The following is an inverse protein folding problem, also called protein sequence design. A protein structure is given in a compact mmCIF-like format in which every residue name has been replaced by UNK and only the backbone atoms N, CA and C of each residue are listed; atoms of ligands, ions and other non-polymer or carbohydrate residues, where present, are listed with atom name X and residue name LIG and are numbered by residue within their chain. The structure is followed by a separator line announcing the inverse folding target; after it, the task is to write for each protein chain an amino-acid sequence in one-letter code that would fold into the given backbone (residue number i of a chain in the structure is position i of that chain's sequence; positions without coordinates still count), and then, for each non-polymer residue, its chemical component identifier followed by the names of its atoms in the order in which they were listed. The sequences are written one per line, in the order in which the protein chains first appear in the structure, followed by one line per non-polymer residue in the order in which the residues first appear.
data_IF_876899273572
#
_entry.id   IF_876899273572
#
_cell.length_a   1.000
_cell.length_b   1.000
_cell.length_c   1.000
_cell.angle_alpha   90.00
_cell.angle_beta   90.00
_cell.angle_gamma   90.00
#
_symmetry.space_group_name_H-M   'P 1'
#
loop_
_entity.id
_entity.type
_entity.pdbx_description
1 polymer ?
#
# COMPACT_ATOMS: atom_id res chain seq x y z
N UNK A 1 -28.78 -69.20 20.41
CA UNK A 1 -28.98 -67.95 21.04
C UNK A 1 -29.00 -67.11 19.46
N UNK A 2 -29.47 -66.72 18.89
CA UNK A 2 -29.51 -65.46 18.12
C UNK A 2 -30.17 -63.77 18.49
N UNK A 3 -28.58 -63.44 18.64
CA UNK A 3 -29.00 -61.74 19.44
C UNK A 3 -29.03 -60.85 17.29
N UNK A 4 -30.32 -60.40 18.32
CA UNK A 4 -30.42 -59.56 16.52
C UNK A 4 -30.11 -57.56 17.24
N UNK A 5 -28.79 -57.62 16.18
CA UNK A 5 -28.04 -55.97 16.54
C UNK A 5 -29.36 -54.86 16.09
N UNK A 6 -30.05 -53.96 16.69
CA UNK A 6 -31.25 -53.53 15.93
C UNK A 6 -30.13 -52.03 15.17
N UNK A 7 -29.83 -52.40 13.70
CA UNK A 7 -29.37 -50.81 13.10
C UNK A 7 -30.40 -49.85 13.23
N UNK A 8 -29.99 -48.81 14.35
CA UNK A 8 -30.88 -47.53 14.25
C UNK A 8 -30.75 -47.26 12.35
N UNK A 9 -32.32 -46.66 11.99
CA UNK A 9 -32.66 -46.09 10.79
C UNK A 9 -32.31 -44.39 11.07
N UNK A 10 -30.74 -44.32 10.78
CA UNK A 10 -30.55 -42.59 10.80
C UNK A 10 -30.77 -42.33 9.47
N UNK A 11 -31.79 -41.61 8.98
CA UNK A 11 -32.18 -40.91 7.76
C UNK A 11 -32.39 -39.69 8.26
N UNK A 12 -31.54 -38.86 7.40
CA UNK A 12 -31.09 -37.30 7.32
C UNK A 12 -32.68 -36.88 6.64
N UNK A 13 -33.10 -35.74 7.34
CA UNK A 13 -34.51 -35.40 6.75
C UNK A 13 -34.17 -34.15 5.57
N UNK A 14 -35.64 -34.38 4.80
CA UNK A 14 -34.96 -33.37 3.67
C UNK A 14 -35.78 -31.76 4.13
N UNK A 15 -36.39 -31.85 5.72
CA UNK A 15 -36.57 -30.64 6.35
C UNK A 15 -35.58 -29.92 7.08
N UNK A 16 -34.14 -31.13 7.04
CA UNK A 16 -33.07 -30.70 7.83
C UNK A 16 -32.04 -30.09 6.65
N UNK A 17 -31.55 -30.60 5.84
CA UNK A 17 -31.68 -29.86 4.14
C UNK A 17 -31.48 -28.92 4.01
N UNK A 18 -33.50 -28.49 4.13
CA UNK A 18 -33.83 -27.16 3.87
C UNK A 18 -33.41 -26.34 4.39
N UNK A 19 -33.53 -26.48 5.83
CA UNK A 19 -33.39 -25.34 7.51
C UNK A 19 -31.71 -25.04 7.36
N UNK A 20 -30.91 -26.05 7.21
CA UNK A 20 -29.22 -25.57 6.66
C UNK A 20 -29.42 -24.87 5.23
N UNK A 21 -29.94 -24.92 4.57
CA UNK A 21 -29.71 -23.94 3.20
C UNK A 21 -30.25 -22.55 3.40
N UNK A 22 -31.37 -22.63 4.37
CA UNK A 22 -32.63 -21.34 4.46
C UNK A 22 -30.91 -20.11 5.65
N UNK A 23 -30.72 -21.13 6.56
CA UNK A 23 -29.64 -20.62 7.61
C UNK A 23 -28.43 -19.66 6.84
N UNK A 24 -27.87 -20.60 5.74
CA UNK A 24 -26.52 -20.18 4.99
C UNK A 24 -27.08 -18.77 3.95
N UNK A 25 -28.16 -19.38 3.18
CA UNK A 25 -28.53 -18.21 2.42
C UNK A 25 -28.79 -17.00 3.60
N UNK A 26 -29.37 -16.55 4.37
CA UNK A 26 -29.27 -16.07 5.69
C UNK A 26 -27.91 -14.99 5.76
N UNK A 27 -27.15 -16.18 6.52
CA UNK A 27 -25.47 -16.13 6.56
C UNK A 27 -24.58 -15.58 5.44
N UNK A 28 -25.33 -15.85 4.06
CA UNK A 28 -24.26 -15.48 3.34
C UNK A 28 -24.70 -13.89 2.48
N UNK A 29 -26.15 -13.70 2.82
CA UNK A 29 -26.41 -12.21 2.58
C UNK A 29 -25.84 -11.42 3.46
N UNK A 30 -25.57 -11.75 4.85
CA UNK A 30 -25.46 -10.38 5.29
C UNK A 30 -23.52 -10.39 5.70
N UNK A 31 -22.56 -11.31 5.42
CA UNK A 31 -21.24 -11.79 4.93
C UNK A 31 -20.80 -11.14 4.02
N UNK A 32 -21.42 -11.59 2.64
CA UNK A 32 -20.92 -10.52 1.52
C UNK A 32 -20.53 -9.12 2.06
N UNK A 33 -21.15 -8.20 1.97
CA UNK A 33 -20.93 -6.74 1.53
C UNK A 33 -19.97 -6.75 3.44
N UNK A 34 -20.39 -7.16 3.96
CA UNK A 34 -19.10 -7.17 5.28
C UNK A 34 -17.62 -7.36 4.93
N UNK A 35 -17.37 -8.55 4.07
CA UNK A 35 -16.24 -8.99 3.36
C UNK A 35 -15.75 -8.22 2.39
N UNK A 36 -16.36 -7.42 1.00
CA UNK A 36 -16.32 -6.66 0.53
C UNK A 36 -15.78 -5.70 1.27
N UNK A 37 -16.26 -4.71 1.95
CA UNK A 37 -15.31 -3.55 2.89
C UNK A 37 -13.95 -3.51 3.38
N UNK A 38 -14.21 -4.92 3.93
CA UNK A 38 -12.96 -5.20 4.77
C UNK A 38 -11.82 -5.07 4.41
N UNK A 39 -12.47 -5.92 2.58
CA UNK A 39 -10.76 -6.04 1.59
C UNK A 39 -10.67 -4.95 1.24
N UNK A 40 -11.54 -3.74 1.00
CA UNK A 40 -11.01 -2.39 0.50
C UNK A 40 -10.10 -1.70 1.89
N UNK A 41 -10.73 -1.72 2.88
CA UNK A 41 -9.94 -1.34 3.68
C UNK A 41 -8.73 -1.90 4.44
N UNK A 42 -9.00 -3.23 3.81
CA UNK A 42 -7.14 -3.98 3.96
C UNK A 42 -6.34 -3.18 2.83
N UNK A 43 -6.67 -3.56 2.13
CA UNK A 43 -5.59 -2.92 0.46
C UNK A 43 -5.23 -1.22 1.00
N UNK A 44 -6.32 -0.40 1.55
CA UNK A 44 -5.69 0.78 1.77
C UNK A 44 -4.36 1.02 3.02
N UNK A 45 -5.14 -0.04 4.03
CA UNK A 45 -4.34 -0.04 5.31
C UNK A 45 -2.62 -0.28 4.86
N UNK A 46 -2.72 -1.31 3.77
CA UNK A 46 -0.99 -2.38 3.70
C UNK A 46 -0.81 -0.69 2.80
N UNK A 47 -0.94 -0.43 1.94
CA UNK A 47 -0.57 0.77 1.11
C UNK A 47 0.01 2.15 2.13
N UNK A 48 -0.68 2.53 3.17
CA UNK A 48 -0.58 3.48 4.26
C UNK A 48 0.63 2.83 5.09
N UNK A 49 0.87 1.42 5.22
CA UNK A 49 2.13 0.83 6.28
C UNK A 49 3.33 0.87 4.97
N UNK A 50 2.74 0.72 4.32
CA UNK A 50 3.99 0.97 3.25
C UNK A 50 4.91 2.71 2.82
N UNK A 51 3.68 2.92 3.29
CA UNK A 51 3.95 4.51 2.84
C UNK A 51 4.74 5.20 4.14
N UNK A 52 4.18 4.54 5.04
CA UNK A 52 5.05 4.74 6.79
C UNK A 52 6.33 4.76 7.04
N UNK A 53 6.30 3.48 6.17
CA UNK A 53 7.63 2.42 6.24
C UNK A 53 8.83 2.96 5.44
N UNK A 54 8.37 2.90 3.81
CA UNK A 54 9.02 3.90 3.07
C UNK A 54 9.93 5.70 3.77
N UNK A 55 8.79 6.16 4.88
CA UNK A 55 9.08 7.34 5.55
C UNK A 55 9.93 7.94 6.55
N UNK A 56 9.93 6.33 6.92
CA UNK A 56 11.00 6.31 8.58
C UNK A 56 12.40 5.87 7.75
N UNK A 57 12.45 4.88 6.81
CA UNK A 57 13.31 4.59 5.99
C UNK A 57 14.61 5.29 5.56
N UNK A 58 13.57 6.73 4.99
CA UNK A 58 13.58 7.66 4.54
C UNK A 58 14.87 8.81 5.55
N UNK A 59 14.11 8.52 6.81
CA UNK A 59 14.72 9.64 7.96
C UNK A 59 16.11 9.09 8.18
N UNK A 60 16.26 7.80 8.33
CA UNK A 60 17.15 7.11 8.42
C UNK A 60 18.39 7.39 7.54
N UNK A 61 18.40 7.24 6.07
CA UNK A 61 18.95 7.48 5.04
C UNK A 61 19.67 9.06 5.21
N UNK A 62 18.71 9.98 5.69
CA UNK A 62 19.31 11.23 5.57
C UNK A 62 20.51 11.63 6.50
N UNK A 63 20.32 10.72 7.82
CA UNK A 63 20.85 10.69 8.67
C UNK A 63 22.25 10.05 8.26
N UNK A 64 22.13 8.60 7.29
CA UNK A 64 23.59 8.37 6.97
C UNK A 64 24.40 9.01 5.95
N UNK A 65 23.71 10.11 5.11
CA UNK A 65 24.46 10.70 4.02
C UNK A 65 25.54 12.11 5.23
N UNK A 66 24.13 12.45 6.50
CA UNK A 66 24.96 13.62 7.13
C UNK A 66 25.97 13.32 7.74
N UNK A 67 26.21 11.91 8.17
CA UNK A 67 27.10 11.30 8.41
C UNK A 67 28.32 11.08 7.81
N UNK A 68 28.33 11.18 6.58
CA UNK A 68 29.33 10.99 5.89
C UNK A 68 29.58 9.08 5.78
N UNK A 69 28.70 8.51 5.41
CA UNK A 69 28.35 7.23 5.39
C UNK A 69 28.57 6.95 4.48
N UNK A 70 29.42 5.65 4.06
CA UNK A 70 29.58 5.08 2.94
C UNK A 70 28.71 4.50 2.06
N UNK A 71 27.38 4.26 2.87
CA UNK A 71 26.05 3.14 2.25
C UNK A 71 24.72 4.29 2.37
N UNK A 72 24.81 5.48 2.11
CA UNK A 72 24.08 6.63 1.57
C UNK A 72 23.45 6.73 0.29
N UNK A 73 22.30 6.95 -0.03
CA UNK A 73 21.42 7.24 -1.34
C UNK A 73 21.70 8.67 -1.54
N UNK A 74 22.55 9.17 -2.19
CA UNK A 74 21.83 10.99 -1.99
C UNK A 74 20.67 11.02 -3.85
N UNK A 75 19.46 11.00 -2.63
CA UNK A 75 18.30 11.67 -3.35
C UNK A 75 18.67 12.87 -4.10
N UNK A 76 19.56 13.55 -4.46
CA UNK A 76 19.63 14.81 -4.68
C UNK A 76 20.01 14.52 -6.24
N UNK A 77 20.42 13.57 -6.71
CA UNK A 77 21.05 13.22 -8.04
C UNK A 77 19.82 12.61 -9.15
N UNK A 78 18.92 12.52 -8.82
CA UNK A 78 18.03 11.94 -10.00
C UNK A 78 17.78 13.16 -10.60
N UNK A 79 17.94 13.49 -11.53
CA UNK A 79 18.26 14.38 -12.79
C UNK A 79 16.55 15.06 -13.01
N UNK A 80 16.25 15.87 -13.26
CA UNK A 80 15.40 16.95 -13.96
C UNK A 80 14.08 16.02 -14.31
N UNK A 81 13.53 15.19 -13.92
CA UNK A 81 12.56 14.10 -14.07
C UNK A 81 11.98 14.15 -12.24
N UNK A 82 10.99 14.93 -11.99
CA UNK A 82 10.71 15.19 -10.24
C UNK A 82 10.27 13.81 -9.93
N UNK A 83 10.06 12.61 -10.40
CA UNK A 83 9.79 11.39 -10.17
C UNK A 83 10.54 10.58 -10.10
N UNK A 84 11.80 10.67 -9.87
CA UNK A 84 13.37 9.86 -9.84
C UNK A 84 13.58 9.38 -8.01
N UNK A 85 13.18 10.56 -7.75
CA UNK A 85 13.88 10.33 -5.70
C UNK A 85 12.71 9.33 -4.96
N UNK A 86 11.08 9.84 -5.58
CA UNK A 86 10.26 8.88 -4.56
C UNK A 86 10.64 7.10 -4.76
N UNK A 87 10.75 6.99 -6.19
CA UNK A 87 10.74 5.71 -6.70
C UNK A 87 11.89 5.30 -6.38
N UNK A 88 13.54 6.05 -6.15
CA UNK A 88 14.58 5.36 -5.85
C UNK A 88 14.67 5.03 -3.78
N UNK A 89 14.19 5.84 -3.51
CA UNK A 89 13.99 5.62 -2.06
C UNK A 89 13.16 4.32 -1.79
N UNK A 90 12.27 4.41 -2.47
CA UNK A 90 11.05 3.04 -1.88
C UNK A 90 11.76 2.07 -2.88
N UNK A 91 12.37 1.67 -3.93
CA UNK A 91 13.20 0.84 -4.50
C UNK A 91 14.45 0.16 -3.18
N UNK A 92 15.25 1.09 -2.98
CA UNK A 92 16.19 1.02 -1.65
C UNK A 92 15.53 0.70 -0.75
N UNK A 93 14.36 1.17 0.10
CA UNK A 93 13.71 0.33 1.35
C UNK A 93 13.34 -1.11 1.01
N UNK A 94 12.45 -1.68 -0.43
CA UNK A 94 11.72 -2.66 -0.64
C UNK A 94 13.18 -3.35 -1.30
N UNK A 95 14.13 -3.17 -1.49
CA UNK A 95 15.34 -3.90 -1.50
C UNK A 95 16.48 -4.20 0.07
N UNK A 96 15.67 -3.41 0.84
CA UNK A 96 16.11 -3.68 2.00
C UNK A 96 15.95 -4.89 2.50
N UNK A 97 14.14 -5.17 2.00
CA UNK A 97 13.43 -6.36 2.90
C UNK A 97 13.16 -7.34 1.95
N UNK A 98 14.48 -7.71 0.98
CA UNK A 98 13.99 -8.66 0.09
C UNK A 98 13.00 -8.96 -0.59
N UNK A 99 11.82 -7.90 -0.87
CA UNK A 99 10.97 -7.72 -1.69
C UNK A 99 11.24 -7.20 -3.07
N UNK A 100 11.73 -8.34 -3.68
CA UNK A 100 11.87 -8.32 -5.29
C UNK A 100 11.11 -8.56 -6.23
N UNK A 101 10.54 -7.18 -6.86
CA UNK A 101 9.16 -7.32 -7.70
C UNK A 101 7.90 -6.04 -7.42
N UNK A 102 8.43 -5.63 -6.18
CA UNK A 102 7.17 -4.86 -5.50
C UNK A 102 6.62 -3.85 -6.64
N UNK A 103 7.53 -3.27 -7.31
CA UNK A 103 7.13 -2.28 -9.33
C UNK A 103 6.08 -3.18 -9.37
N UNK A 104 5.67 -4.42 -9.38
CA UNK A 104 4.52 -5.10 -10.28
C UNK A 104 3.28 -4.48 -9.87
N UNK A 105 3.46 -4.86 -8.27
CA UNK A 105 2.25 -4.76 -7.14
C UNK A 105 2.16 -3.39 -6.94
N UNK A 106 3.08 -2.36 -6.70
CA UNK A 106 2.87 -1.19 -6.42
C UNK A 106 3.34 0.03 -7.10
N UNK A 107 2.47 1.37 -7.72
CA UNK A 107 3.40 2.38 -8.14
C UNK A 107 3.73 3.43 -7.42
N UNK A 108 4.64 4.11 -7.70
CA UNK A 108 5.03 5.15 -6.92
C UNK A 108 5.21 6.62 -7.20
N UNK A 109 4.79 7.33 -7.30
CA UNK A 109 4.82 9.14 -8.48
C UNK A 109 5.28 10.38 -7.39
N UNK A 110 5.64 11.34 -8.18
CA UNK A 110 6.05 12.39 -7.37
C UNK A 110 4.66 13.32 -7.62
N UNK A 111 4.30 14.18 -6.45
CA UNK A 111 3.23 14.99 -6.37
C UNK A 111 4.36 15.91 -6.80
N UNK A 112 4.10 16.69 -7.32
CA UNK A 112 4.83 18.62 -8.06
C UNK A 112 4.97 19.07 -6.50
N UNK A 113 5.81 19.35 -6.21
CA UNK A 113 6.34 20.22 -5.00
C UNK A 113 6.31 21.32 -5.37
N UNK A 114 5.64 22.46 -4.83
CA UNK A 114 6.21 24.28 -5.08
C UNK A 114 5.10 24.34 -4.08
N UNK A 115 5.07 24.91 -2.84
CA UNK A 115 4.25 25.15 -2.13
C UNK A 115 2.32 25.00 -1.47
N UNK A 116 2.59 23.45 -2.13
CA UNK A 116 0.74 22.98 -1.53
C UNK A 116 0.65 22.34 -0.49
N UNK A 117 -0.22 22.66 -0.10
CA UNK A 117 -0.87 22.25 1.43
C UNK A 117 -1.27 20.54 1.09
N UNK A 118 -1.46 19.71 2.90
CA UNK A 118 -1.68 18.95 2.39
C UNK A 118 -3.03 18.44 1.85
N UNK A 119 -4.25 19.12 1.64
CA UNK A 119 -5.58 18.96 0.88
C UNK A 119 -5.19 19.29 -0.80
N UNK A 120 -4.08 19.86 -1.38
CA UNK A 120 -4.18 19.88 -2.51
C UNK A 120 -2.65 19.18 -3.04
N UNK A 121 -2.34 18.37 -1.95
CA UNK A 121 -1.96 17.15 -2.11
C UNK A 121 -2.69 15.90 -2.38
N UNK A 122 -3.39 15.71 -1.49
CA UNK A 122 -4.74 14.69 -1.76
C UNK A 122 -5.12 15.14 -3.06
N UNK A 123 -6.05 16.23 -2.88
CA UNK A 123 -6.51 16.55 -4.41
C UNK A 123 -5.61 16.25 -5.70
N UNK A 124 -4.37 16.32 -5.96
CA UNK A 124 -3.80 16.05 -6.90
C UNK A 124 -3.60 14.47 -7.14
N UNK A 125 -3.27 13.72 -5.77
CA UNK A 125 -3.23 12.17 -5.78
C UNK A 125 -4.70 11.54 -6.05
N UNK A 126 -6.05 12.06 -5.83
CA UNK A 126 -7.05 12.04 -6.52
C UNK A 126 -7.09 11.86 -7.95
N UNK A 127 -6.69 12.93 -8.42
CA UNK A 127 -6.65 13.69 -9.91
C UNK A 127 -5.53 12.47 -10.19
N UNK A 128 -4.26 11.99 -10.02
CA UNK A 128 -3.62 11.31 -10.51
C UNK A 128 -4.18 9.66 -10.50
N UNK A 129 -5.29 9.42 -9.49
CA UNK A 129 -5.61 8.06 -9.65
C UNK A 129 -7.14 7.83 -10.34
N UNK A 130 -7.90 8.99 -10.50
CA UNK A 130 -8.54 9.44 -11.43
C UNK A 130 -8.63 9.27 -12.82
N UNK A 131 -7.28 9.63 -13.11
CA UNK A 131 -6.98 9.93 -14.56
C UNK A 131 -6.98 7.98 -14.96
N UNK A 132 -7.49 8.05 -15.93
CA UNK A 132 -7.79 6.41 -16.64
C UNK A 132 -6.71 6.05 -17.25
N UNK A 133 -5.72 6.89 -17.52
CA UNK A 133 -4.35 6.37 -18.50
C UNK A 133 -3.02 5.75 -17.42
N UNK A 134 -3.32 5.69 -15.91
CA UNK A 134 -2.41 5.21 -14.82
C UNK A 134 -3.40 3.44 -14.34
N UNK A 135 -2.86 2.45 -14.04
CA UNK A 135 -3.51 1.27 -13.81
C UNK A 135 -3.46 1.73 -12.11
N UNK A 136 -3.90 2.78 -11.67
CA UNK A 136 -3.67 2.61 -10.34
C UNK A 136 -5.54 2.32 -9.50
N UNK A 137 -4.86 1.84 -8.45
CA UNK A 137 -6.44 0.99 -7.86
C UNK A 137 -6.52 2.40 -7.28
N UNK A 138 -7.63 2.62 -6.26
CA UNK A 138 -8.63 3.41 -5.41
C UNK A 138 -7.79 3.96 -3.95
N UNK A 139 -6.49 2.48 -3.97
CA UNK A 139 -5.85 2.32 -2.83
C UNK A 139 -4.62 3.01 -2.77
N UNK A 140 -4.21 4.71 -2.59
CA UNK A 140 -3.07 5.13 -2.12
C UNK A 140 -2.82 5.89 -1.02
N UNK A 141 -1.70 5.90 -1.16
CA UNK A 141 -1.39 7.29 0.22
C UNK A 141 0.19 8.01 0.13
N UNK A 142 0.19 9.07 1.02
CA UNK A 142 0.95 9.87 0.93
C UNK A 142 2.07 10.01 1.78
N UNK A 143 3.52 9.92 1.10
CA UNK A 143 4.26 10.08 2.20
C UNK A 143 5.04 11.18 1.45
N UNK A 144 6.19 11.96 3.02
CA UNK A 144 7.00 13.00 2.20
C UNK A 144 8.35 12.25 2.61
N UNK A 145 9.68 12.96 1.41
CA UNK A 145 10.57 12.35 1.61
C UNK A 145 11.66 13.39 1.90
N UNK A 146 12.17 13.24 2.82
CA UNK A 146 13.50 14.58 3.26
C UNK A 146 14.48 14.47 2.74
N UNK A 147 15.10 14.65 1.95
CA UNK A 147 16.24 15.17 1.04
C UNK A 147 17.17 15.65 1.80
N UNK A 148 18.34 14.89 1.70
CA UNK A 148 20.00 15.69 2.25
C UNK A 148 19.85 17.02 1.59
N UNK A 149 20.22 17.61 2.05
CA UNK A 149 20.87 19.09 1.67
C UNK A 149 22.82 19.07 1.43
N UNK A 150 23.05 19.53 0.49
CA UNK A 150 24.47 19.46 0.63
C UNK A 150 24.76 20.55 1.44
N UNK A 151 25.87 20.17 2.06
CA UNK A 151 26.55 21.48 2.68
C UNK A 151 26.84 22.42 1.64
N UNK A 152 27.55 22.19 0.38
CA UNK A 152 27.88 22.73 -0.60
C UNK A 152 27.01 23.48 -1.70
N UNK A 153 25.94 22.97 -1.66
CA UNK A 153 24.64 23.49 -1.89
C UNK A 153 23.75 23.24 -1.45
N UNK A 154 23.20 24.29 -0.03
CA UNK A 154 22.05 23.55 0.36
C UNK A 154 20.23 24.32 -0.31
N UNK A 155 20.17 25.17 -1.08
CA UNK A 155 19.51 26.06 -1.79
C UNK A 155 19.33 25.18 -3.57
N UNK A 156 19.91 24.19 -3.33
CA UNK A 156 19.60 23.57 -4.51
C UNK A 156 18.55 22.61 -4.84
N UNK A 157 18.09 22.27 -3.64
CA UNK A 157 16.81 20.93 -4.28
C UNK A 157 15.85 21.85 -2.54
N UNK A 158 14.92 21.72 -2.98
CA UNK A 158 13.52 21.34 -1.83
C UNK A 158 13.59 20.42 -0.71
N UNK A 159 14.09 20.21 0.69
CA UNK A 159 13.93 19.61 1.72
C UNK A 159 13.14 18.38 1.31
N UNK A 160 12.09 18.35 1.18
CA UNK A 160 10.97 17.86 1.50
C UNK A 160 10.30 17.69 -0.12
N UNK A 161 10.04 16.35 -0.12
CA UNK A 161 9.40 16.01 -1.63
C UNK A 161 8.04 15.33 -1.28
N UNK A 162 6.85 15.15 -1.62
CA UNK A 162 5.85 14.15 -1.31
C UNK A 162 5.77 13.24 -2.11
N UNK A 163 5.58 12.08 -2.23
CA UNK A 163 5.44 11.24 -2.65
C UNK A 163 4.20 10.66 -2.64
N UNK A 164 3.69 10.32 -3.15
CA UNK A 164 2.67 8.82 -3.45
C UNK A 164 2.70 7.29 -3.86
N UNK A 165 2.41 6.59 -3.07
CA UNK A 165 2.53 5.38 -3.13
C UNK A 165 1.01 4.46 -3.25
N UNK A 166 0.90 3.82 -4.07
CA UNK A 166 -0.64 3.53 -4.87
C UNK A 166 -0.62 1.37 -4.99
N UNK A 167 -1.40 1.11 -5.12
CA UNK A 167 -1.32 -0.52 -5.56
C UNK A 167 -1.93 -0.45 -7.02
N UNK A 168 -1.22 -1.52 -7.88
CA UNK A 168 -1.27 -1.07 -9.19
C UNK A 168 -2.81 -2.71 -9.57
N UNK A 169 -3.31 -2.40 -10.62
CA UNK A 169 -4.40 -3.36 -10.48
C UNK A 169 -4.02 -4.36 -11.65
#
# INVERSE_FOLDING_TARGET
MRTATMTGHSGFTLIELVVVLIILGVLAGVAVPRFSDLTDRVGLAEVQTQARAIQTYNRINVLKCQSNGLRCTNLTETGTDNGGACKRNADDFFLSEDLSGWEEKYGIETIESTNKTEEERRKRMEELINNDNKNVTSEAALFTLTRYADRENPNEFPRELPCAIYKRK
#
